data_IF_977542384343
#
_entry.id   IF_977542384343
#
_cell.length_a   1.000
_cell.length_b   1.000
_cell.length_c   1.000
_cell.angle_alpha   90.00
_cell.angle_beta   90.00
_cell.angle_gamma   90.00
#
_symmetry.space_group_name_H-M   'P 1'
#
loop_
_entity.id
_entity.type
_entity.pdbx_description
1 polymer ?
#
# COMPACT_ATOMS: atom_id res chain seq x y z
N UNK A 1 -7.49 -25.36 10.64
CA UNK A 1 -6.92 -24.45 10.16
C UNK A 1 -5.99 -24.11 10.98
N UNK A 2 -4.69 -23.77 10.25
CA UNK A 2 -3.71 -23.02 11.38
C UNK A 2 -3.85 -21.41 11.59
N UNK A 3 -3.71 -21.28 13.19
CA UNK A 3 -3.57 -19.93 13.66
C UNK A 3 -1.99 -19.83 14.03
N UNK A 4 -2.19 -18.34 14.36
CA UNK A 4 -0.68 -18.05 14.69
C UNK A 4 -0.09 -18.41 15.59
N UNK A 5 -0.72 -19.08 16.41
CA UNK A 5 -0.10 -20.05 17.81
C UNK A 5 0.43 -21.35 16.90
N UNK A 6 -0.15 -21.97 15.87
CA UNK A 6 0.61 -23.08 15.06
C UNK A 6 1.83 -22.57 14.96
N UNK A 7 1.70 -21.89 13.65
CA UNK A 7 2.68 -20.76 13.18
C UNK A 7 4.22 -20.72 13.86
N UNK A 8 3.89 -19.90 15.49
CA UNK A 8 4.58 -20.05 16.29
C UNK A 8 5.52 -21.21 17.05
N UNK A 9 4.50 -22.20 17.30
CA UNK A 9 5.08 -23.79 17.36
C UNK A 9 5.94 -24.23 16.23
N UNK A 10 5.59 -24.10 15.29
CA UNK A 10 5.62 -24.51 13.81
C UNK A 10 7.85 -24.42 14.05
N UNK A 11 7.58 -22.66 13.99
CA UNK A 11 8.65 -22.18 13.65
C UNK A 11 10.06 -22.12 15.33
N UNK A 12 9.33 -22.59 16.45
CA UNK A 12 9.95 -22.97 17.24
C UNK A 12 10.71 -24.34 17.49
N UNK A 13 9.60 -25.35 16.71
CA UNK A 13 9.87 -26.68 16.46
C UNK A 13 11.21 -27.39 15.10
N UNK A 14 10.91 -25.81 14.46
CA UNK A 14 11.81 -26.39 13.00
C UNK A 14 12.70 -25.60 12.90
N UNK A 15 12.86 -24.40 13.68
CA UNK A 15 14.31 -23.93 14.25
C UNK A 15 15.03 -23.36 12.49
N UNK A 16 14.12 -22.50 11.31
CA UNK A 16 14.80 -22.39 10.51
C UNK A 16 15.79 -21.59 10.67
N UNK A 17 16.74 -21.79 9.87
CA UNK A 17 18.02 -20.88 9.85
C UNK A 17 18.06 -20.03 9.39
N UNK A 18 18.13 -18.91 10.08
CA UNK A 18 17.96 -16.80 9.54
C UNK A 18 18.57 -17.11 8.30
N UNK A 19 17.67 -17.01 6.97
CA UNK A 19 18.36 -17.05 5.85
C UNK A 19 19.25 -15.50 5.28
N UNK A 20 19.76 -14.45 6.28
CA UNK A 20 20.54 -13.69 6.03
C UNK A 20 20.74 -12.41 7.12
N UNK A 21 21.83 -12.23 7.27
CA UNK A 21 22.08 -10.98 8.50
C UNK A 21 21.19 -9.82 8.84
N UNK A 22 20.12 -9.66 9.80
CA UNK A 22 19.44 -8.38 9.72
C UNK A 22 20.23 -7.28 9.41
N UNK A 23 19.11 -6.30 8.06
CA UNK A 23 19.71 -5.14 7.50
C UNK A 23 20.81 -5.37 6.58
N UNK A 24 20.97 -6.25 5.99
CA UNK A 24 21.83 -6.92 5.21
C UNK A 24 20.81 -7.27 4.03
N UNK A 25 19.70 -7.74 3.89
CA UNK A 25 18.99 -7.62 2.69
C UNK A 25 17.42 -7.58 2.46
N UNK A 26 17.04 -7.30 1.76
CA UNK A 26 15.38 -7.10 1.97
C UNK A 26 14.82 -8.37 1.53
N UNK A 27 14.35 -8.41 2.41
CA UNK A 27 13.25 -10.36 2.40
C UNK A 27 12.11 -10.07 2.63
N UNK A 28 10.89 -10.07 1.40
CA UNK A 28 9.14 -9.65 1.83
C UNK A 28 8.74 -10.78 2.25
N UNK A 29 8.52 -10.66 3.50
CA UNK A 29 7.94 -12.12 3.65
C UNK A 29 6.97 -11.86 5.59
N UNK A 30 5.54 -12.51 4.62
CA UNK A 30 4.15 -12.48 5.58
C UNK A 30 4.28 -12.60 6.72
N UNK A 31 5.21 -14.09 7.14
CA UNK A 31 5.19 -14.69 8.54
C UNK A 31 5.92 -13.48 9.77
N UNK A 32 6.27 -12.42 8.89
CA UNK A 32 6.96 -11.26 9.92
C UNK A 32 5.86 -10.71 10.65
N UNK A 33 5.27 -10.64 10.13
CA UNK A 33 3.53 -9.58 10.74
C UNK A 33 2.82 -10.38 11.32
N UNK A 34 2.61 -11.87 10.72
CA UNK A 34 1.97 -13.02 11.91
C UNK A 34 3.20 -13.10 13.46
N UNK A 35 4.33 -12.85 13.51
CA UNK A 35 5.14 -12.58 14.52
C UNK A 35 4.61 -11.67 15.06
N UNK A 36 4.65 -10.55 14.30
CA UNK A 36 4.29 -8.64 15.25
C UNK A 36 2.96 -8.87 15.72
N UNK A 37 2.34 -9.72 15.14
CA UNK A 37 0.80 -9.43 15.98
C UNK A 37 0.91 -10.25 17.12
N UNK A 38 1.25 -11.66 16.83
CA UNK A 38 1.66 -12.60 18.46
C UNK A 38 2.49 -12.03 19.25
N UNK A 39 3.46 -10.49 19.15
CA UNK A 39 4.10 -9.68 19.56
C UNK A 39 3.46 -8.81 20.52
N UNK A 40 2.31 -8.24 20.00
CA UNK A 40 1.74 -7.66 20.07
C UNK A 40 0.43 -7.89 21.74
N UNK A 41 0.04 -9.52 21.15
CA UNK A 41 -0.54 -9.53 22.13
C UNK A 41 0.09 -10.20 23.61
N UNK A 42 1.06 -10.52 23.22
CA UNK A 42 2.28 -10.86 24.52
C UNK A 42 2.48 -9.61 25.11
N UNK A 43 2.55 -8.55 24.85
CA UNK A 43 3.09 -7.55 25.16
C UNK A 43 1.88 -6.83 25.99
N UNK A 44 0.37 -6.51 25.47
CA UNK A 44 -0.59 -5.70 26.04
C UNK A 44 -1.65 -6.84 26.58
N UNK A 45 -1.27 -8.13 26.49
CA UNK A 45 -2.09 -8.92 27.37
C UNK A 45 -3.59 -8.67 26.57
N UNK A 46 -3.64 -8.20 25.16
CA UNK A 46 -5.04 -8.79 24.76
C UNK A 46 -5.47 -9.22 23.38
N UNK A 47 -6.15 -9.80 22.85
CA UNK A 47 -6.26 -10.42 21.56
C UNK A 47 -5.58 -8.99 20.45
N UNK A 48 -5.24 -9.23 19.21
CA UNK A 48 -5.10 -8.64 18.27
C UNK A 48 -6.26 -7.69 17.48
N UNK A 49 -7.44 -8.58 17.84
CA UNK A 49 -8.30 -8.06 17.42
C UNK A 49 -9.12 -7.44 18.24
N UNK A 50 -8.86 -7.35 19.64
CA UNK A 50 -9.10 -6.66 20.81
C UNK A 50 -8.13 -4.96 20.98
N UNK A 51 -7.08 -5.35 21.13
CA UNK A 51 -5.57 -4.70 20.74
C UNK A 51 -6.18 -3.40 19.33
N UNK A 52 -6.46 -4.04 18.45
CA UNK A 52 -6.55 -2.69 17.70
C UNK A 52 -7.91 -2.14 17.48
N UNK A 53 -8.94 -2.76 18.05
CA UNK A 53 -9.88 -2.43 18.38
C UNK A 53 -10.02 -0.98 19.31
N UNK A 54 -9.12 -1.42 20.64
CA UNK A 54 -9.27 -0.13 21.27
C UNK A 54 -8.37 0.51 21.20
N UNK A 55 -7.22 -0.01 20.32
CA UNK A 55 -6.06 1.56 20.52
C UNK A 55 -6.42 2.26 18.75
N UNK A 56 -6.68 2.04 17.56
CA UNK A 56 -6.84 1.93 17.10
C UNK A 56 -8.48 2.43 16.51
N UNK A 57 -9.09 1.26 16.07
CA UNK A 57 -10.44 1.69 15.47
C UNK A 57 -11.68 2.04 16.19
N UNK A 58 -11.77 2.31 17.31
CA UNK A 58 -12.66 2.95 18.41
C UNK A 58 -12.36 4.15 18.44
N UNK A 59 -11.03 5.15 18.15
CA UNK A 59 -10.52 6.19 18.88
C UNK A 59 -10.35 6.71 17.08
N UNK A 60 -10.30 6.05 16.27
CA UNK A 60 -10.99 6.62 15.07
C UNK A 60 -11.87 6.59 14.15
N UNK A 61 -12.96 6.42 14.91
CA UNK A 61 -14.24 6.30 14.73
C UNK A 61 -14.67 5.02 13.04
N UNK A 62 -13.09 4.10 13.23
CA UNK A 62 -13.47 3.36 11.85
C UNK A 62 -14.28 2.01 12.28
N UNK A 63 -15.70 2.49 12.50
CA UNK A 63 -16.87 1.65 12.84
C UNK A 63 -17.38 -0.01 11.90
N UNK A 64 -16.59 0.30 10.60
CA UNK A 64 -16.57 -0.75 9.60
C UNK A 64 -15.43 -1.93 9.51
N UNK A 65 -14.34 -1.11 10.61
CA UNK A 65 -12.79 -2.34 10.47
C UNK A 65 -12.79 -3.36 11.83
N UNK A 66 -12.07 -4.38 11.58
CA UNK A 66 -12.30 -5.34 12.26
C UNK A 66 -11.47 -6.31 11.51
N UNK A 67 -10.76 -7.24 12.65
CA UNK A 67 -10.47 -8.50 12.37
C UNK A 67 -11.01 -9.48 12.13
N UNK A 68 -11.22 -10.16 10.41
CA UNK A 68 -11.54 -11.29 10.67
C UNK A 68 -11.59 -12.81 11.49
N UNK A 69 -12.38 -13.19 12.31
CA UNK A 69 -12.54 -14.75 12.60
C UNK A 69 -13.57 -15.21 12.20
N UNK A 70 -13.79 -16.01 12.93
CA UNK A 70 -14.78 -17.56 12.71
C UNK A 70 -16.15 -16.87 13.04
N UNK A 71 -16.22 -15.68 14.74
CA UNK A 71 -17.30 -15.31 14.83
C UNK A 71 -17.80 -13.97 14.07
N UNK A 72 -17.45 -13.16 13.14
CA UNK A 72 -17.90 -12.60 12.07
C UNK A 72 -17.37 -13.13 10.94
N UNK A 73 -17.51 -14.17 10.57
CA UNK A 73 -17.56 -15.31 9.33
C UNK A 73 -18.96 -14.82 8.56
N UNK A 74 -19.79 -14.72 9.77
CA UNK A 74 -21.51 -14.44 8.61
C UNK A 74 -21.64 -13.06 8.40
N UNK A 75 -21.31 -12.45 8.61
CA UNK A 75 -21.13 -10.87 8.28
C UNK A 75 -20.28 -10.39 7.54
N UNK A 76 -19.42 -11.23 7.49
CA UNK A 76 -17.88 -10.83 6.84
C UNK A 76 -18.15 -10.61 4.86
N UNK A 77 -17.92 -9.80 4.04
CA UNK A 77 -17.89 -9.56 2.77
C UNK A 77 -17.11 -11.00 2.41
N UNK A 78 -17.67 -11.81 1.26
CA UNK A 78 -17.26 -13.11 0.64
C UNK A 78 -16.69 -12.73 -0.50
N UNK A 79 -15.38 -13.48 -0.19
CA UNK A 79 -14.46 -13.49 -1.72
C UNK A 79 -14.63 -14.24 -2.56
N UNK A 80 -14.39 -13.46 -3.79
CA UNK A 80 -14.99 -14.31 -4.91
C UNK A 80 -13.52 -14.15 -6.11
N UNK A 81 -13.74 -15.45 -7.29
CA UNK A 81 -12.94 -15.45 -8.25
C UNK A 81 -13.26 -15.25 -9.11
N UNK A 82 -12.19 -14.90 -10.19
CA UNK A 82 -12.38 -14.28 -11.49
C UNK A 82 -13.71 -14.01 -12.60
N UNK A 83 -14.21 -15.78 -12.33
CA UNK A 83 -15.28 -15.86 -12.69
C UNK A 83 -16.56 -15.97 -12.16
N UNK A 84 -16.47 -15.82 -10.26
CA UNK A 84 -17.67 -14.92 -9.90
C UNK A 84 -17.90 -15.79 -9.07
N UNK A 85 -17.66 -17.20 -9.07
CA UNK A 85 -17.72 -18.14 -7.77
C UNK A 85 -16.98 -17.70 -6.87
N UNK A 86 -17.63 -18.08 -5.45
CA UNK A 86 -17.21 -18.36 -3.89
C UNK A 86 -15.40 -18.82 -4.11
N UNK A 87 -14.83 -17.86 -3.26
CA UNK A 87 -13.63 -18.48 -3.43
C UNK A 87 -13.40 -19.31 -1.72
N UNK A 88 -13.17 -20.77 -1.60
CA UNK A 88 -13.56 -21.35 -0.46
C UNK A 88 -12.53 -20.83 0.46
N UNK A 89 -12.19 -21.09 1.99
CA UNK A 89 -11.73 -21.27 2.87
C UNK A 89 -10.56 -21.61 2.49
N UNK A 90 -9.07 -21.32 2.95
CA UNK A 90 -8.22 -22.45 3.07
C UNK A 90 -7.61 -22.49 4.57
N UNK A 91 -6.27 -23.44 4.38
CA UNK A 91 -5.97 -23.58 5.73
C UNK A 91 -5.29 -22.16 6.90
N UNK A 92 -5.14 -21.03 5.87
CA UNK A 92 -4.37 -20.19 6.75
C UNK A 92 -5.37 -19.25 6.50
N UNK A 93 -6.49 -19.45 6.68
CA UNK A 93 -7.53 -18.05 6.63
C UNK A 93 -7.98 -17.55 7.86
N UNK A 94 -7.03 -18.57 8.62
CA UNK A 94 -7.14 -17.84 10.64
C UNK A 94 -5.80 -17.19 10.92
N UNK A 95 -4.65 -17.23 9.92
CA UNK A 95 -3.63 -16.10 10.55
C UNK A 95 -3.69 -14.84 9.96
N UNK A 96 -3.50 -14.34 11.00
CA UNK A 96 -3.55 -12.74 11.02
C UNK A 96 -2.48 -11.84 11.65
N UNK A 97 -2.34 -10.52 11.42
CA UNK A 97 -0.82 -9.54 11.05
C UNK A 97 -0.50 -9.19 9.96
N UNK A 98 -1.00 -10.79 8.80
CA UNK A 98 -0.15 -10.30 7.61
C UNK A 98 -1.29 -10.24 6.41
N UNK A 99 -2.52 -10.57 7.23
CA UNK A 99 -3.96 -10.35 6.25
C UNK A 99 -4.89 -10.34 7.65
N UNK A 100 -5.96 -10.44 6.60
CA UNK A 100 -7.76 -10.29 7.45
C UNK A 100 -7.90 -9.16 8.42
N UNK A 101 -7.83 -7.80 8.05
CA UNK A 101 -8.32 -6.69 8.68
C UNK A 101 -9.06 -6.27 7.46
N UNK A 102 -10.41 -6.20 7.68
CA UNK A 102 -11.40 -6.02 6.92
C UNK A 102 -11.86 -4.86 7.00
N UNK A 103 -11.87 -4.12 6.15
CA UNK A 103 -11.89 -2.37 6.64
C UNK A 103 -13.22 -1.43 5.43
N UNK A 104 -13.30 -0.52 4.91
CA UNK A 104 -14.09 0.23 4.20
C UNK A 104 -12.97 1.44 4.02
N UNK A 105 -12.90 2.21 2.19
CA UNK A 105 -12.11 2.94 1.99
C UNK A 105 -13.10 4.17 2.87
N UNK A 106 -13.74 4.55 3.42
CA UNK A 106 -13.93 5.76 4.31
C UNK A 106 -13.17 5.33 5.66
N UNK A 107 -12.90 4.03 6.24
CA UNK A 107 -12.48 4.32 7.68
C UNK A 107 -10.88 4.05 7.00
N UNK A 108 -10.26 3.54 5.60
CA UNK A 108 -8.91 3.72 5.74
C UNK A 108 -8.45 5.20 5.24
N UNK A 109 -9.86 5.94 5.21
CA UNK A 109 -9.35 7.22 4.75
C UNK A 109 -9.22 8.22 6.32
N UNK A 110 -9.89 7.84 7.22
CA UNK A 110 -9.85 8.19 8.81
C UNK A 110 -8.89 7.41 9.07
N UNK A 111 -8.30 6.50 8.93
CA UNK A 111 -6.88 6.22 9.02
C UNK A 111 -5.75 7.06 8.14
N UNK A 112 -6.00 7.47 7.46
CA UNK A 112 -5.01 8.01 6.41
C UNK A 112 -4.88 9.71 7.22
N UNK A 113 -6.07 10.35 7.41
CA UNK A 113 -6.41 11.69 8.13
C UNK A 113 -5.21 11.44 9.56
N UNK A 114 -5.87 10.36 10.35
CA UNK A 114 -5.07 10.09 11.76
C UNK A 114 -3.45 9.89 11.42
N UNK A 115 -2.92 9.28 10.54
CA UNK A 115 -1.50 9.50 10.45
C UNK A 115 -1.42 10.69 9.81
N UNK A 116 -1.76 11.10 9.20
CA UNK A 116 -1.32 12.82 8.63
C UNK A 116 -1.45 13.81 9.66
N UNK A 117 -2.23 13.69 10.82
CA UNK A 117 -2.72 14.41 12.01
C UNK A 117 -1.54 14.30 12.98
N UNK A 118 -0.84 13.01 12.90
CA UNK A 118 0.00 12.96 14.17
C UNK A 118 -0.72 12.25 15.21
N UNK A 119 -1.75 11.72 15.04
CA UNK A 119 -2.84 10.99 15.88
C UNK A 119 -2.73 9.34 16.55
N UNK A 120 -1.81 8.71 15.73
CA UNK A 120 -1.38 7.10 15.83
C UNK A 120 0.36 7.22 15.81
N UNK A 121 0.96 7.69 15.15
CA UNK A 121 2.27 8.33 15.04
C UNK A 121 2.80 9.47 15.09
N UNK A 122 3.52 10.02 15.90
CA UNK A 122 4.20 11.31 15.66
C UNK A 122 5.15 11.33 14.37
N UNK A 123 5.27 12.61 13.55
CA UNK A 123 6.04 13.00 12.70
C UNK A 123 7.39 11.97 12.78
N UNK A 124 8.12 12.01 13.47
CA UNK A 124 9.13 11.45 13.19
C UNK A 124 9.31 10.03 13.16
N UNK A 125 8.38 9.04 13.90
CA UNK A 125 8.26 7.88 13.92
C UNK A 125 7.58 7.87 12.35
N UNK A 126 6.95 8.42 12.05
CA UNK A 126 5.73 8.70 10.52
C UNK A 126 7.22 8.52 9.32
N UNK A 127 8.02 9.44 9.87
CA UNK A 127 9.14 9.23 8.53
C UNK A 127 10.15 8.78 8.58
N UNK A 128 10.47 7.94 9.99
CA UNK A 128 11.27 6.50 10.19
C UNK A 128 10.81 5.42 9.35
N UNK A 129 9.12 4.97 9.31
CA UNK A 129 8.69 4.13 8.58
C UNK A 129 8.40 4.48 7.27
N UNK A 130 8.98 5.85 6.58
CA UNK A 130 8.67 6.30 5.15
C UNK A 130 10.33 6.12 5.02
N UNK A 131 10.89 5.74 5.81
CA UNK A 131 12.66 5.77 5.39
C UNK A 131 12.98 4.60 4.19
N UNK A 132 13.64 4.99 2.80
CA UNK A 132 13.75 3.68 2.11
C UNK A 132 14.98 2.70 3.04
N UNK A 133 14.41 1.70 3.20
CA UNK A 133 15.59 0.41 3.89
C UNK A 133 16.01 -0.55 3.09
N UNK A 134 15.17 -0.51 1.32
CA UNK A 134 15.66 -1.84 0.73
C UNK A 134 16.60 -1.17 -0.49
N UNK A 135 18.08 -1.03 -0.10
CA UNK A 135 18.76 -0.01 -0.93
C UNK A 135 20.01 -1.00 -1.64
N UNK A 136 19.93 -2.28 -1.44
CA UNK A 136 20.54 -3.14 -2.01
C UNK A 136 20.56 -3.15 -3.77
N UNK A 137 19.90 -3.03 -4.28
CA UNK A 137 19.81 -2.47 -5.66
C UNK A 137 19.34 -1.06 -6.24
N UNK A 138 19.95 0.05 -6.81
CA UNK A 138 19.38 1.05 -7.02
C UNK A 138 18.00 1.23 -7.61
N UNK A 139 16.85 1.88 -6.91
CA UNK A 139 15.91 1.58 -7.87
C UNK A 139 14.70 2.91 -7.91
N UNK A 140 13.96 3.21 -8.15
CA UNK A 140 12.70 4.47 -8.07
C UNK A 140 11.76 3.25 -6.86
N UNK A 141 11.78 1.96 -6.35
CA UNK A 141 11.27 1.37 -5.68
C UNK A 141 11.81 1.00 -4.86
N UNK A 142 11.38 1.18 -3.17
CA UNK A 142 12.13 0.66 -1.92
C UNK A 142 11.00 0.46 -1.52
N UNK A 143 11.39 0.02 -0.22
CA UNK A 143 10.68 -0.54 1.07
C UNK A 143 11.12 0.27 2.39
N UNK A 144 10.24 0.48 3.13
CA UNK A 144 10.48 1.47 4.49
C UNK A 144 9.92 0.27 5.52
N UNK A 145 9.12 0.64 6.86
CA UNK A 145 8.76 -0.53 7.87
C UNK A 145 7.08 -0.36 7.37
N UNK A 146 6.78 -1.30 6.38
CA UNK A 146 5.75 -2.11 6.35
C UNK A 146 4.91 -0.91 5.05
N UNK A 147 6.18 -0.35 4.37
CA UNK A 147 5.14 0.79 3.27
C UNK A 147 6.29 0.16 1.88
N UNK A 148 5.93 0.03 0.91
CA UNK A 148 5.83 -0.21 -0.65
C UNK A 148 6.28 1.75 -0.66
N UNK A 149 7.54 2.50 -0.91
CA UNK A 149 7.89 3.52 -1.60
C UNK A 149 8.27 3.88 -2.94
N UNK A 150 7.87 4.46 -3.79
CA UNK A 150 8.39 4.88 -5.06
C UNK A 150 8.93 6.44 -5.10
N UNK A 151 10.09 6.57 -4.87
CA UNK A 151 10.66 7.49 -5.04
C UNK A 151 11.07 8.44 -6.59
N UNK A 152 10.67 9.32 -7.36
CA UNK A 152 10.17 9.00 -8.52
C UNK A 152 11.37 10.34 -8.90
N UNK A 153 12.11 10.62 -9.82
CA UNK A 153 13.53 11.53 -10.18
C UNK A 153 13.15 12.79 -9.55
N UNK A 154 11.70 13.22 -10.45
CA UNK A 154 11.50 14.89 -10.23
C UNK A 154 11.12 14.93 -8.49
N UNK A 155 11.70 14.35 -7.63
CA UNK A 155 10.85 14.46 -5.84
C UNK A 155 9.96 14.08 -5.87
N UNK A 156 9.50 13.65 -6.43
CA UNK A 156 7.67 12.86 -5.58
C UNK A 156 7.73 11.74 -5.33
N UNK A 157 6.90 11.32 -3.86
CA UNK A 157 6.78 10.26 -3.46
C UNK A 157 5.15 9.56 -3.73
N UNK A 158 5.23 8.49 -3.70
CA UNK A 158 3.86 7.42 -3.36
C UNK A 158 4.40 6.51 -2.54
N UNK A 159 3.78 6.91 -0.94
CA UNK A 159 3.92 5.65 -0.44
C UNK A 159 2.27 4.85 -0.25
N UNK A 160 2.54 3.63 -0.55
CA UNK A 160 1.69 2.60 -0.87
C UNK A 160 1.55 1.05 -0.40
N UNK A 161 0.96 0.65 0.07
CA UNK A 161 0.69 -1.14 -0.20
C UNK A 161 -0.53 -1.68 -0.87
N UNK A 162 -0.03 -2.77 -1.39
CA UNK A 162 -1.35 -3.47 -2.06
C UNK A 162 -1.14 -4.52 -1.23
N UNK A 163 -2.83 -5.23 -1.17
CA UNK A 163 -3.11 -6.20 -0.39
C UNK A 163 -3.88 -7.34 -1.47
N UNK A 164 -3.81 -8.68 -1.35
CA UNK A 164 -4.25 -9.88 -2.07
C UNK A 164 -3.90 -10.98 -1.25
N UNK A 165 -5.30 -11.24 -1.07
CA UNK A 165 -5.44 -12.63 -0.70
C UNK A 165 -6.82 -13.22 -1.11
N UNK A 166 -6.98 -14.33 -1.54
CA UNK A 166 -7.68 -15.24 -2.42
C UNK A 166 -8.24 -14.06 -3.44
N UNK A 167 -10.10 -13.89 -3.38
CA UNK A 167 -10.50 -12.77 -4.42
C UNK A 167 -10.24 -11.45 -3.98
N UNK A 168 -9.92 -11.41 -2.95
CA UNK A 168 -9.69 -9.75 -2.80
C UNK A 168 -8.39 -9.18 -2.96
N UNK A 169 -8.28 -8.08 -3.44
CA UNK A 169 -7.45 -7.13 -3.98
C UNK A 169 -7.63 -6.01 -3.04
N UNK A 170 -6.52 -5.24 -2.83
CA UNK A 170 -6.28 -4.21 -2.46
C UNK A 170 -5.42 -3.20 -2.54
N UNK A 171 -5.43 -1.88 -2.98
CA UNK A 171 -4.72 -0.52 -3.00
C UNK A 171 -4.70 0.61 -2.26
N UNK A 172 -3.53 0.80 -1.28
CA UNK A 172 -3.86 1.99 -0.55
C UNK A 172 -2.49 2.96 -1.09
N UNK A 173 -3.02 3.90 -1.32
CA UNK A 173 -1.68 4.88 -1.82
C UNK A 173 -1.94 6.35 -1.55
N UNK A 174 -0.49 6.89 -1.05
CA UNK A 174 -0.46 8.39 -0.66
C UNK A 174 0.30 9.18 -1.32
N UNK A 175 0.14 10.17 -1.29
CA UNK A 175 0.80 11.45 -2.63
C UNK A 175 0.90 12.41 -1.50
N UNK A 176 1.85 12.28 -0.96
CA UNK A 176 2.19 13.07 -0.07
C UNK A 176 2.15 14.72 -0.20
N UNK A 177 2.49 14.66 -1.04
CA UNK A 177 2.54 16.50 -1.87
C UNK A 177 1.79 17.03 -2.66
N UNK A 178 0.33 16.10 -2.41
CA UNK A 178 -0.64 16.40 -3.62
C UNK A 178 -1.70 16.42 -2.24
N UNK A 179 -1.15 15.78 -1.03
CA UNK A 179 -2.33 15.87 0.27
C UNK A 179 -3.43 15.10 -0.55
N UNK A 180 -2.94 13.88 -1.08
CA UNK A 180 -3.91 12.85 -1.66
C UNK A 180 -4.05 11.23 -1.39
N UNK A 181 -5.00 10.58 -1.32
CA UNK A 181 -5.26 9.15 -0.91
C UNK A 181 -6.11 8.89 -1.94
N UNK A 182 -5.44 7.57 -2.66
CA UNK A 182 -6.02 7.08 -3.07
C UNK A 182 -6.54 5.79 -2.39
N UNK A 183 -7.68 4.66 -2.21
CA UNK A 183 -7.83 3.53 -1.74
C UNK A 183 -9.68 3.18 -2.73
N UNK A 184 -8.56 1.37 -2.86
CA UNK A 184 -9.59 1.05 -3.90
C UNK A 184 -9.12 -0.24 -3.04
N UNK A 185 -10.42 -1.24 -2.51
CA UNK A 185 -11.07 -2.94 -2.15
C UNK A 185 -11.64 -3.64 -2.54
N UNK A 186 -11.34 -4.35 -3.26
CA UNK A 186 -12.32 -6.02 -4.28
C UNK A 186 -11.69 -6.89 -3.73
N UNK A 187 -13.09 -7.37 -3.68
CA UNK A 187 -13.59 -9.21 -3.23
C UNK A 187 -13.84 -9.56 -4.18
N UNK A 188 -13.42 -9.35 -5.53
CA UNK A 188 -13.57 -10.61 -6.51
C UNK A 188 -11.89 -10.37 -7.28
N UNK A 189 -11.34 -11.39 -7.34
CA UNK A 189 -10.27 -11.46 -8.10
C UNK A 189 -9.94 -10.60 -9.12
N UNK A 190 -8.86 -9.38 -9.09
CA UNK A 190 -8.84 -8.57 -10.46
C UNK A 190 -8.00 -8.04 -10.14
N UNK A 191 -6.56 -8.58 -10.90
CA UNK A 191 -5.48 -7.65 -11.29
C UNK A 191 -5.27 -5.97 -11.72
N UNK A 192 -6.61 -5.53 -12.62
CA UNK A 192 -6.29 -4.49 -12.49
C UNK A 192 -6.04 -3.46 -11.74
N UNK A 193 -6.83 -3.53 -10.73
CA UNK A 193 -6.86 -3.10 -9.19
C UNK A 193 -5.61 -2.05 -9.46
N UNK A 194 -4.51 -3.18 -9.39
CA UNK A 194 -3.06 -2.38 -9.61
C UNK A 194 -2.18 -1.33 -10.74
N UNK A 195 -3.00 -1.42 -11.80
CA UNK A 195 -3.40 -0.25 -12.67
C UNK A 195 -3.60 1.12 -12.54
N UNK A 196 -4.56 1.19 -11.12
CA UNK A 196 -5.24 2.29 -10.70
C UNK A 196 -3.79 3.28 -10.15
N UNK A 197 -2.32 2.70 -9.83
CA UNK A 197 -1.46 3.56 -10.32
C UNK A 197 -1.38 4.75 -11.19
N UNK A 198 -2.10 4.63 -12.74
CA UNK A 198 -2.20 5.89 -13.63
C UNK A 198 -2.95 6.86 -13.10
N UNK A 199 -4.08 6.80 -12.12
CA UNK A 199 -4.39 7.67 -11.47
C UNK A 199 -3.61 9.08 -10.69
N UNK A 200 -2.50 8.46 -10.39
CA UNK A 200 -1.98 9.21 -9.51
C UNK A 200 -1.33 10.63 -10.88
N UNK A 201 -1.20 10.80 -11.58
CA UNK A 201 -1.43 11.66 -12.72
C UNK A 201 -2.26 12.85 -12.26
N UNK A 202 -3.79 12.50 -12.23
CA UNK A 202 -4.48 13.16 -11.90
C UNK A 202 -4.01 14.29 -11.27
N UNK A 203 -3.45 14.06 -10.12
CA UNK A 203 -3.13 14.76 -8.81
C UNK A 203 -1.91 15.58 -9.25
N UNK A 204 -0.57 15.00 -10.08
CA UNK A 204 0.49 15.50 -10.85
C UNK A 204 1.25 14.99 -11.23
N UNK A 205 2.53 14.91 -11.66
CA UNK A 205 3.39 14.41 -12.83
C UNK A 205 4.23 13.07 -11.82
N UNK A 206 3.99 11.71 -11.95
CA UNK A 206 3.66 10.91 -11.54
C UNK A 206 4.70 9.44 -12.42
N UNK A 207 4.26 9.71 -13.87
CA UNK A 207 4.64 8.85 -14.67
C UNK A 207 5.76 9.46 -15.74
N UNK A 208 6.18 10.26 -15.11
CA UNK A 208 7.61 11.56 -15.59
C UNK A 208 6.91 11.98 -17.28
N UNK A 209 5.84 11.61 -18.01
CA UNK A 209 5.18 12.14 -19.22
C UNK A 209 5.31 13.35 -19.45
N UNK A 210 4.84 14.19 -18.17
CA UNK A 210 4.55 15.39 -18.44
C UNK A 210 5.50 16.77 -19.00
N UNK A 211 6.98 16.43 -18.69
CA UNK A 211 8.29 16.82 -19.33
C UNK A 211 8.20 16.89 -20.90
N UNK A 212 7.60 16.00 -21.21
CA UNK A 212 7.99 15.27 -22.85
C UNK A 212 7.41 16.34 -23.79
N UNK A 213 5.59 16.24 -23.32
CA UNK A 213 4.21 16.87 -23.75
C UNK A 213 4.86 18.37 -23.50
N UNK A 214 5.05 18.95 -22.31
CA UNK A 214 5.71 19.87 -22.89
C UNK A 214 6.87 20.68 -23.50
N UNK A 215 7.84 20.09 -23.60
CA UNK A 215 9.09 20.01 -24.55
C UNK A 215 8.41 19.83 -26.15
N UNK A 216 7.40 19.17 -26.86
CA UNK A 216 7.25 18.52 -27.69
C UNK A 216 6.30 19.93 -28.23
N UNK A 217 5.50 20.23 -27.28
CA UNK A 217 4.60 21.79 -27.46
C UNK A 217 5.48 22.74 -27.81
N UNK A 218 6.03 23.34 -26.85
CA UNK A 218 7.07 24.28 -26.62
C UNK A 218 8.04 24.50 -28.39
N UNK A 219 8.52 23.28 -28.51
CA UNK A 219 9.26 23.08 -30.01
C UNK A 219 8.27 23.29 -30.98
N UNK A 220 7.09 22.77 -31.15
CA UNK A 220 6.22 22.58 -32.00
C UNK A 220 5.82 24.14 -32.46
N UNK A 221 5.76 24.93 -30.87
CA UNK A 221 4.91 26.39 -31.13
C UNK A 221 6.15 27.53 -31.53
N UNK A 222 8.09 27.09 -31.60
CA UNK A 222 8.96 28.09 -31.76
C UNK A 222 8.78 27.26 -33.40
N UNK A 223 9.18 26.64 -34.21
CA UNK A 223 9.39 25.80 -35.44
C UNK A 223 7.96 26.85 -35.85
N UNK A 224 6.40 26.29 -35.58
CA UNK A 224 5.50 27.21 -36.27
C UNK A 224 5.84 28.55 -36.28
N UNK A 225 6.39 28.90 -35.50
CA UNK A 225 6.37 30.91 -35.37
C UNK A 225 7.65 31.17 -36.48
N UNK A 226 8.73 29.93 -36.13
CA UNK A 226 9.66 30.30 -37.28
C UNK A 226 9.57 30.73 -39.23
N UNK A 227 9.14 29.45 -39.19
CA UNK A 227 8.32 29.30 -40.47
C UNK A 227 7.19 30.23 -41.30
N UNK A 228 6.42 30.55 -40.03
CA UNK A 228 6.05 31.99 -40.05
C UNK A 228 6.20 33.45 -40.36
N UNK A 229 7.84 33.51 -39.60
CA UNK A 229 8.58 34.61 -40.48
C UNK A 229 9.32 34.19 -41.53
N UNK A 230 9.92 33.22 -41.60
CA UNK A 230 10.47 32.97 -43.16
C UNK A 230 9.21 32.97 -44.02
N UNK A 231 8.21 32.34 -44.55
CA UNK A 231 7.11 32.77 -44.90
C UNK A 231 6.61 34.12 -45.04
N UNK A 232 6.83 35.20 -44.19
CA UNK A 232 6.40 36.61 -44.24
C UNK A 232 7.59 37.11 -45.03
N UNK A 233 8.95 36.58 -45.09
CA UNK A 233 10.12 37.59 -45.51
C UNK A 233 9.84 37.27 -47.19
N UNK A 234 9.50 36.00 -47.69
CA UNK A 234 9.79 35.52 -48.92
C UNK A 234 8.25 36.71 -49.81
N UNK A 235 7.31 36.77 -49.12
CA UNK A 235 6.99 37.99 -49.72
C UNK A 235 6.59 39.31 -50.06
N UNK A 236 8.05 39.63 -49.70
CA UNK A 236 8.76 41.03 -49.49
C UNK A 236 9.63 41.49 -50.66
N UNK A 237 10.06 40.32 -51.24
CA UNK A 237 11.13 40.29 -52.19
C UNK A 237 10.86 40.37 -53.55
#
# INVERSE_FOLDING_TARGET
MVTNQDVLESLYKKQPGGGARPGRNFNYNNTNYVLLASLIEKISGFSYAEFLKKEIFDPLNMKHTYVYDMQNAAVATPSFNWDGRHWNLDEFDLTYGDKNIYSTPRDLLKWDQALNAGRVLNAALLDSAYTPLSNERPSVHNYGMGWRLLNLKNGKKVIYHHGRWHGFNSMFARLPEENATIVILGNRYNRRIYEARDMYDIFGNYSGKGKEQETEKNTNEANNNTNKRKASLSKKA
#
